data_IF_285791682555
#
_entry.id   IF_285791682555
#
_cell.length_a   1.000
_cell.length_b   1.000
_cell.length_c   1.000
_cell.angle_alpha   90.00
_cell.angle_beta   90.00
_cell.angle_gamma   90.00
#
_symmetry.space_group_name_H-M   'P 1'
#
loop_
_entity.id
_entity.type
_entity.pdbx_description
1 polymer ?
#
# COMPACT_ATOMS: atom_id res chain seq x y z
N UNK A 1 7.09 9.79 8.41
CA UNK A 1 6.92 8.24 8.25
C UNK A 1 4.98 8.79 7.68
N UNK A 2 4.36 8.42 6.99
CA UNK A 2 3.10 8.57 6.27
C UNK A 2 2.30 7.31 6.31
N UNK A 3 0.90 7.38 6.23
CA UNK A 3 0.48 5.91 5.63
C UNK A 3 -0.39 6.28 4.99
N UNK A 4 -1.44 6.14 4.03
CA UNK A 4 -2.43 6.79 2.97
C UNK A 4 -3.04 5.24 2.48
N UNK A 5 -4.42 5.51 2.57
CA UNK A 5 -5.41 4.50 1.55
C UNK A 5 -5.20 5.25 0.24
N UNK A 6 -5.57 4.59 -0.96
CA UNK A 6 -5.95 4.20 -2.58
C UNK A 6 -7.03 3.65 -2.99
N UNK A 7 -7.43 4.07 -3.39
CA UNK A 7 -8.90 3.21 -4.55
C UNK A 7 -8.23 2.63 -5.30
N UNK A 8 -8.08 1.91 -6.31
CA UNK A 8 -7.04 1.92 -7.32
C UNK A 8 -8.13 0.87 -7.91
N UNK A 9 -8.55 1.53 -8.89
CA UNK A 9 -8.99 1.00 -10.22
C UNK A 9 -8.08 0.60 -11.71
N UNK A 10 -8.39 -0.97 -11.72
CA UNK A 10 -7.70 -1.27 -13.01
C UNK A 10 -8.51 -1.84 -13.86
N UNK A 11 -8.12 -2.14 -14.89
CA UNK A 11 -8.70 -2.86 -15.93
C UNK A 11 -7.84 -4.33 -16.46
N UNK A 12 -8.72 -5.31 -16.11
CA UNK A 12 -7.72 -6.31 -16.94
C UNK A 12 -7.87 -6.80 -18.18
N UNK A 13 -6.76 -7.24 -18.76
CA UNK A 13 -6.69 -7.42 -20.53
C UNK A 13 -8.14 -8.00 -20.99
N UNK A 14 -9.03 -8.80 -20.23
CA UNK A 14 -10.43 -9.40 -20.55
C UNK A 14 -11.86 -8.09 -20.85
N UNK A 15 -11.27 -7.36 -20.10
CA UNK A 15 -12.05 -5.93 -20.06
C UNK A 15 -12.98 -5.81 -19.00
N UNK A 16 -12.44 -6.67 -18.08
CA UNK A 16 -13.31 -6.44 -16.60
C UNK A 16 -12.66 -5.50 -15.77
N UNK A 17 -12.96 -4.66 -15.26
CA UNK A 17 -13.10 -3.77 -14.25
C UNK A 17 -12.51 -4.34 -12.93
N UNK A 18 -11.84 -3.86 -12.50
CA UNK A 18 -11.55 -4.45 -11.04
C UNK A 18 -11.09 -3.26 -10.47
N UNK A 19 -12.02 -2.84 -8.60
CA UNK A 19 -11.39 -2.15 -7.65
C UNK A 19 -10.65 -2.89 -6.80
N UNK A 20 -9.63 -2.48 -5.90
CA UNK A 20 -8.40 -2.66 -4.91
C UNK A 20 -8.41 -1.57 -3.82
N UNK A 21 -8.84 -1.78 -3.32
CA UNK A 21 -8.18 -0.85 -2.00
C UNK A 21 -6.68 -1.53 -1.57
N UNK A 22 -5.61 -0.54 -1.65
CA UNK A 22 -4.25 -0.36 -1.64
C UNK A 22 -3.71 0.13 0.12
N UNK A 23 -3.35 -0.27 0.69
CA UNK A 23 -2.69 0.48 2.40
C UNK A 23 -1.11 0.51 2.25
N UNK A 24 -0.97 2.21 1.68
CA UNK A 24 0.45 2.49 1.16
C UNK A 24 0.81 3.14 3.15
N UNK A 25 2.00 2.55 2.96
CA UNK A 25 2.89 3.25 4.45
C UNK A 25 4.06 3.32 4.13
N UNK A 26 4.58 4.82 4.03
CA UNK A 26 5.54 5.18 3.62
C UNK A 26 6.43 5.30 4.96
N UNK A 27 7.64 4.69 4.99
CA UNK A 27 8.92 5.13 6.21
C UNK A 27 9.97 5.02 5.84
N UNK A 28 10.65 6.28 4.99
CA UNK A 28 11.50 6.41 5.03
C UNK A 28 12.81 6.23 5.83
N UNK A 29 14.04 5.96 5.26
CA UNK A 29 15.29 5.56 6.28
C UNK A 29 15.58 6.87 7.35
N UNK A 30 15.11 7.73 6.61
CA UNK A 30 16.29 8.73 7.04
C UNK A 30 15.24 9.37 8.19
N UNK A 31 13.94 8.90 8.20
CA UNK A 31 12.79 8.83 9.27
C UNK A 31 13.19 8.55 10.64
N UNK A 32 13.30 9.29 11.82
CA UNK A 32 13.60 8.74 13.06
C UNK A 32 12.78 7.82 13.41
N UNK A 33 13.40 6.82 14.07
CA UNK A 33 12.99 5.32 15.07
C UNK A 33 11.74 5.60 15.36
N UNK A 34 12.11 6.78 16.43
CA UNK A 34 10.25 7.11 17.11
C UNK A 34 9.28 6.96 16.50
N UNK A 35 9.64 7.92 15.39
CA UNK A 35 8.35 8.22 14.24
C UNK A 35 7.89 6.82 13.82
N UNK A 36 8.90 6.16 12.96
CA UNK A 36 9.09 4.75 12.70
C UNK A 36 7.88 4.22 13.41
N UNK A 37 8.07 3.92 14.57
CA UNK A 37 7.96 3.09 15.86
C UNK A 37 6.22 3.83 16.01
N UNK A 38 6.16 5.12 16.13
CA UNK A 38 4.63 5.37 16.80
C UNK A 38 3.62 5.07 15.69
N UNK A 39 3.67 5.33 14.30
CA UNK A 39 3.58 5.05 13.15
C UNK A 39 3.04 3.47 12.89
N UNK A 40 4.02 2.51 13.58
CA UNK A 40 3.51 1.39 13.20
C UNK A 40 2.58 0.61 13.96
N UNK A 41 2.11 1.78 14.99
CA UNK A 41 1.27 1.04 15.80
C UNK A 41 -0.23 1.59 14.84
N UNK A 42 -0.19 2.78 14.72
CA UNK A 42 -1.31 3.01 13.95
C UNK A 42 -1.88 2.00 12.79
N UNK A 43 -0.18 2.08 11.91
CA UNK A 43 -0.47 1.00 10.93
C UNK A 43 -1.54 -0.15 11.31
N UNK A 44 -1.05 -1.09 12.39
CA UNK A 44 -1.52 -2.22 12.42
C UNK A 44 -3.19 -2.14 12.83
N UNK A 45 -3.44 -1.13 13.98
CA UNK A 45 -4.86 -0.52 13.42
C UNK A 45 -5.93 -0.23 12.69
N UNK A 46 -5.18 0.21 11.65
CA UNK A 46 -5.98 0.89 10.44
C UNK A 46 -6.13 -0.32 9.85
N UNK A 47 -4.85 -1.50 9.20
CA UNK A 47 -5.16 -2.75 8.69
C UNK A 47 -6.33 -3.36 9.23
N UNK A 48 -6.08 -3.75 10.37
CA UNK A 48 -7.34 -4.80 11.46
C UNK A 48 -8.20 -4.30 10.50
N UNK A 49 -8.48 -2.83 10.78
CA UNK A 49 -9.77 -2.62 10.06
C UNK A 49 -10.50 -2.66 8.78
N UNK A 50 -9.45 -2.48 7.77
CA UNK A 50 -9.75 -2.66 6.62
C UNK A 50 -9.12 -3.84 5.59
N UNK A 51 -10.62 -4.34 6.05
CA UNK A 51 -10.31 -6.21 5.39
C UNK A 51 -10.09 -5.96 3.90
N UNK A 52 -9.27 -6.91 3.17
CA UNK A 52 -9.18 -7.71 1.90
C UNK A 52 -7.80 -6.32 1.07
N UNK A 53 -7.47 -5.62 1.65
CA UNK A 53 -6.39 -4.69 1.10
C UNK A 53 -4.88 -5.14 1.14
N UNK A 54 -4.40 -4.61 0.37
CA UNK A 54 -2.98 -4.93 -0.17
C UNK A 54 -2.26 -3.92 0.27
N UNK A 55 -1.02 -4.65 1.46
CA UNK A 55 -0.03 -3.51 2.04
C UNK A 55 1.40 -3.35 1.35
N UNK A 56 1.09 -2.33 1.07
CA UNK A 56 2.29 -1.43 0.32
C UNK A 56 3.49 -0.83 1.21
N UNK A 57 4.30 -1.22 1.34
CA UNK A 57 5.46 -0.59 2.11
C UNK A 57 6.53 -0.17 1.34
N UNK A 58 7.01 1.23 1.38
CA UNK A 58 7.97 1.56 0.53
C UNK A 58 8.74 2.61 1.75
N UNK A 59 9.86 2.42 1.27
CA UNK A 59 10.78 3.04 2.28
C UNK A 59 11.54 4.23 0.96
N UNK A 60 11.65 4.01 -0.32
CA UNK A 60 12.06 5.24 -1.31
C UNK A 60 11.31 5.69 -2.34
N UNK A 61 10.68 6.69 -3.00
CA UNK A 61 10.10 6.88 -4.18
C UNK A 61 10.07 6.16 -5.66
N UNK A 62 10.84 5.66 -5.54
CA UNK A 62 11.39 4.49 -6.36
C UNK A 62 10.47 2.96 -5.99
N UNK A 63 9.91 3.06 -4.94
CA UNK A 63 8.91 1.59 -4.45
C UNK A 63 7.67 2.18 -4.44
N UNK A 64 7.40 3.73 -4.95
CA UNK A 64 5.91 3.29 -4.92
C UNK A 64 5.75 3.93 -6.40
N UNK A 65 6.31 3.19 -7.55
CA UNK A 65 5.93 3.52 -8.75
C UNK A 65 4.78 2.43 -9.08
N UNK A 66 4.11 3.04 -10.12
CA UNK A 66 2.49 2.45 -10.79
C UNK A 66 2.97 0.75 -10.92
N UNK A 67 3.92 1.21 -12.18
CA UNK A 67 4.45 -0.49 -12.57
C UNK A 67 4.84 -1.83 -11.50
N UNK A 68 4.89 -1.22 -10.17
CA UNK A 68 5.70 -2.00 -9.08
C UNK A 68 3.94 -1.77 -8.47
N UNK A 69 3.03 -1.23 -8.26
CA UNK A 69 1.90 -1.19 -7.38
C UNK A 69 0.90 -1.82 -8.51
N UNK A 70 1.00 -1.90 -9.91
CA UNK A 70 0.25 -3.34 -10.84
C UNK A 70 1.01 -4.31 -10.36
N UNK A 71 2.43 -5.02 -10.54
CA UNK A 71 2.84 -5.85 -10.15
C UNK A 71 2.36 -6.35 -8.85
N UNK A 72 2.12 -5.54 -7.72
CA UNK A 72 1.63 -5.96 -6.37
C UNK A 72 -0.05 -6.48 -6.37
N UNK A 73 -0.60 -5.68 -6.73
CA UNK A 73 -2.14 -6.08 -7.00
C UNK A 73 -2.52 -7.18 -7.81
N UNK A 74 -1.43 -7.61 -8.96
CA UNK A 74 -1.78 -8.55 -10.28
C UNK A 74 -1.45 -9.83 -9.18
N UNK A 75 -0.24 -9.62 -8.41
CA UNK A 75 0.04 -10.77 -7.42
C UNK A 75 -1.03 -11.14 -6.27
N UNK A 76 -1.68 -10.18 -5.82
CA UNK A 76 -2.43 -10.30 -4.49
C UNK A 76 -3.83 -10.65 -5.30
N UNK A 77 -3.89 -10.05 -6.34
CA UNK A 77 -5.35 -10.97 -7.00
C UNK A 77 -5.36 -12.16 -7.75
N UNK A 78 -5.15 -13.33 -7.34
CA UNK A 78 -5.34 -14.31 -7.53
C UNK A 78 -5.50 -15.12 -6.51
#
# INVERSE_FOLDING_TARGET
VATCVYDYKYTLDDGAKREKLLFIHWAPDSARIRDKMLYASSKDAIKKELKGVVEIQANDMSEVDEAAIKEKVKASGL
#
